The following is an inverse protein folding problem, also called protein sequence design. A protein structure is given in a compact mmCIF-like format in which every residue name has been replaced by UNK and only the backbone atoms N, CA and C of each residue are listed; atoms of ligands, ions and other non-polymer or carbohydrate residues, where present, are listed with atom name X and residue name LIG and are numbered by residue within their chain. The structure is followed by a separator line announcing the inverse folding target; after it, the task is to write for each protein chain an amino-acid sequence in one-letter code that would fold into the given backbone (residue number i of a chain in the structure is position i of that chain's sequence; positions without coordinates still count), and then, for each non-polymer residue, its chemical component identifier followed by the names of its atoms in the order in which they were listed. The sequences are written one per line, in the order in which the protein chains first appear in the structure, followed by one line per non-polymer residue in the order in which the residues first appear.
data_IF_051772145516
#
_entry.id   IF_051772145516
#
_cell.length_a   1.000
_cell.length_b   1.000
_cell.length_c   1.000
_cell.angle_alpha   90.00
_cell.angle_beta   90.00
_cell.angle_gamma   90.00
#
_symmetry.space_group_name_H-M   'P 1'
#
loop_
_entity.id
_entity.type
_entity.pdbx_description
1 polymer ?
#
# COMPACT_ATOMS: atom_id res chain seq x y z
N UNK A 1 11.12 5.16 0.41
CA UNK A 1 10.68 5.30 1.74
C UNK A 1 11.40 3.95 1.59
N UNK A 2 12.01 2.99 3.03
CA UNK A 2 12.41 1.53 2.90
C UNK A 2 12.79 1.60 4.71
N UNK A 3 12.12 0.94 4.63
CA UNK A 3 12.41 -0.13 6.15
C UNK A 3 13.90 -0.35 6.41
N UNK A 4 14.07 0.81 7.51
CA UNK A 4 15.88 0.37 7.41
C UNK A 4 15.97 -1.05 8.41
N UNK A 5 16.85 -1.76 7.97
CA UNK A 5 17.19 -2.99 8.65
C UNK A 5 17.04 -4.23 7.95
N UNK A 6 15.68 -3.96 6.93
CA UNK A 6 15.04 -5.09 6.36
C UNK A 6 15.55 -5.22 4.72
N UNK A 7 15.79 -6.30 4.12
CA UNK A 7 16.47 -6.65 2.89
C UNK A 7 14.58 -6.20 1.89
N UNK A 8 14.76 -5.05 1.33
CA UNK A 8 13.09 -5.41 0.76
C UNK A 8 13.44 -6.33 -0.92
N UNK A 9 12.91 -7.20 -0.59
CA UNK A 9 13.13 -7.75 -2.33
C UNK A 9 11.99 -7.43 -2.94
N UNK A 10 12.13 -7.01 -4.65
CA UNK A 10 11.37 -6.02 -5.23
C UNK A 10 10.78 -7.55 -6.51
N UNK A 11 9.78 -7.53 -6.14
CA UNK A 11 9.04 -8.32 -7.25
C UNK A 11 8.64 -7.99 -8.06
N UNK A 12 8.64 -6.97 -8.67
CA UNK A 12 8.24 -6.52 -10.03
C UNK A 12 7.42 -5.61 -9.90
N UNK A 13 7.07 -5.04 -11.23
CA UNK A 13 5.99 -3.83 -11.18
C UNK A 13 4.53 -4.33 -11.59
N UNK A 14 3.38 -4.10 -11.02
CA UNK A 14 2.10 -4.45 -10.57
C UNK A 14 1.48 -4.06 -12.13
N UNK A 15 1.81 -2.57 -11.83
CA UNK A 15 1.26 -1.98 -13.28
C UNK A 15 1.95 -1.02 -13.60
N UNK A 16 1.87 -0.01 -15.11
CA UNK A 16 2.41 0.55 -15.51
C UNK A 16 1.72 2.30 -16.00
N UNK A 17 2.24 2.99 -15.47
CA UNK A 17 2.20 4.70 -15.26
C UNK A 17 0.83 5.06 -16.65
N UNK A 18 -0.57 4.28 -16.77
CA UNK A 18 -1.61 5.05 -17.08
C UNK A 18 -2.62 3.35 -17.67
N UNK A 19 -3.90 3.24 -17.08
CA UNK A 19 -4.64 2.39 -17.52
C UNK A 19 -5.39 3.38 -18.53
N UNK A 20 -6.80 2.72 -19.05
CA UNK A 20 -7.98 3.27 -19.62
C UNK A 20 -8.96 4.35 -18.36
N UNK A 21 -8.50 4.94 -17.66
CA UNK A 21 -9.06 5.54 -16.20
C UNK A 21 -8.85 7.01 -16.67
N UNK A 22 -7.37 7.26 -18.00
CA UNK A 22 -6.94 8.23 -17.80
C UNK A 22 -6.53 9.35 -16.63
N UNK A 23 -6.17 8.25 -15.14
CA UNK A 23 -5.51 8.32 -14.09
C UNK A 23 -4.37 7.80 -13.82
N UNK A 24 -3.22 8.74 -14.17
CA UNK A 24 -1.74 8.22 -13.90
C UNK A 24 -1.62 7.10 -12.29
N UNK A 25 -1.08 6.32 -12.37
CA UNK A 25 -0.77 5.51 -11.23
C UNK A 25 0.00 4.41 -11.56
N UNK A 26 1.29 4.09 -10.54
CA UNK A 26 2.40 3.63 -10.37
C UNK A 26 2.33 2.27 -9.32
N UNK A 27 2.21 1.19 -9.61
CA UNK A 27 2.55 -0.21 -8.20
C UNK A 27 3.78 -0.42 -8.53
N UNK A 28 4.20 -1.16 -7.07
CA UNK A 28 5.19 -2.17 -7.18
C UNK A 28 5.24 -2.84 -5.78
N UNK A 29 5.55 -4.28 -6.02
CA UNK A 29 5.26 -5.45 -4.51
C UNK A 29 6.83 -5.53 -3.97
N UNK A 30 6.55 -5.99 -2.95
CA UNK A 30 7.79 -6.07 -2.22
C UNK A 30 7.65 -6.85 -0.55
N UNK A 31 8.56 -7.69 -0.38
CA UNK A 31 8.50 -8.90 0.59
C UNK A 31 9.33 -8.26 1.64
N UNK A 32 8.97 -7.76 2.45
CA UNK A 32 9.97 -7.39 3.74
C UNK A 32 9.52 -7.52 5.03
N UNK A 33 10.17 -8.23 6.41
CA UNK A 33 9.58 -8.05 7.84
C UNK A 33 7.95 -9.06 7.80
N UNK A 34 7.81 -8.53 9.19
CA UNK A 34 6.15 -9.11 9.04
C UNK A 34 5.25 -8.06 8.63
N UNK A 35 4.02 -8.48 8.72
CA UNK A 35 3.41 -7.32 8.66
C UNK A 35 2.52 -6.06 9.21
N UNK A 36 2.83 -6.12 10.81
CA UNK A 36 3.13 -5.14 11.53
C UNK A 36 3.89 -4.31 11.57
N UNK A 37 5.09 -4.66 11.32
CA UNK A 37 6.33 -3.95 11.22
C UNK A 37 6.19 -3.27 9.98
N UNK A 38 5.96 -3.98 9.02
CA UNK A 38 5.26 -2.94 7.51
C UNK A 38 4.64 -2.00 7.93
N UNK A 39 3.49 -2.16 8.14
CA UNK A 39 2.32 -1.46 8.46
C UNK A 39 3.13 -0.17 9.47
N UNK A 40 3.88 -0.68 10.76
CA UNK A 40 3.96 0.45 11.76
C UNK A 40 5.31 1.11 11.21
N UNK A 41 6.32 1.07 9.75
CA UNK A 41 6.87 1.69 9.36
C UNK A 41 6.26 2.42 8.63
N UNK A 42 5.75 2.02 7.63
CA UNK A 42 4.91 3.11 7.14
C UNK A 42 4.13 4.67 7.39
N UNK A 43 3.09 3.80 8.33
CA UNK A 43 2.46 4.63 9.73
C UNK A 43 3.07 5.86 9.76
N UNK A 44 4.49 5.74 10.47
CA UNK A 44 5.49 6.51 10.76
C UNK A 44 6.15 7.26 9.82
N UNK A 45 7.07 6.74 8.50
CA UNK A 45 7.46 7.29 8.11
C UNK A 45 6.96 8.18 6.46
N UNK A 46 5.76 7.82 6.48
CA UNK A 46 5.14 8.33 5.41
C UNK A 46 4.55 9.92 5.65
N UNK A 47 4.21 9.93 6.96
CA UNK A 47 3.48 11.14 7.65
C UNK A 47 4.82 12.00 7.64
N UNK A 48 6.01 11.54 8.12
CA UNK A 48 7.09 12.51 8.76
C UNK A 48 7.71 13.29 6.93
N UNK A 49 7.44 12.16 6.22
CA UNK A 49 7.50 12.90 4.61
C UNK A 49 6.87 13.79 4.51
N UNK A 50 5.98 14.30 4.48
CA UNK A 50 5.06 15.66 5.08
C UNK A 50 3.46 14.84 4.08
N UNK A 51 3.42 13.61 3.90
CA UNK A 51 1.87 13.41 3.46
C UNK A 51 1.03 13.08 4.77
N UNK A 52 -0.51 13.21 4.36
CA UNK A 52 -1.11 13.25 5.18
C UNK A 52 -1.77 11.47 5.25
N UNK A 53 -2.32 10.97 6.12
CA UNK A 53 -2.81 9.88 6.96
C UNK A 53 -4.13 10.30 6.25
N UNK A 54 -5.12 9.63 5.34
CA UNK A 54 -6.52 9.33 5.15
C UNK A 54 -7.29 8.85 5.71
N UNK A 55 -6.89 7.06 5.63
CA UNK A 55 -7.52 5.92 6.20
C UNK A 55 -6.27 5.13 6.35
N UNK A 56 -6.95 4.33 7.25
CA UNK A 56 -6.17 3.29 8.17
C UNK A 56 -6.68 2.28 8.36
N UNK A 57 -6.85 0.77 7.89
CA UNK A 57 -7.47 -0.32 8.15
C UNK A 57 -6.37 -0.46 9.36
N UNK A 58 -6.97 -1.69 9.92
CA UNK A 58 -6.57 -2.57 11.17
C UNK A 58 -5.42 -3.55 10.45
N UNK A 59 -4.35 -3.99 11.07
CA UNK A 59 -3.47 -4.22 10.31
C UNK A 59 -2.35 -5.02 11.19
N UNK A 60 -2.62 -6.59 11.52
CA UNK A 60 -2.01 -7.43 11.97
C UNK A 60 -1.71 -9.24 11.49
N UNK A 61 -0.77 -9.61 12.31
CA UNK A 61 -0.59 -10.96 11.73
C UNK A 61 -2.15 -11.58 12.25
N UNK A 62 -2.59 -12.51 10.86
CA UNK A 62 -3.60 -13.72 11.40
C UNK A 62 -5.35 -12.70 10.97
N UNK A 63 -5.01 -11.92 10.92
CA UNK A 63 -6.05 -10.82 10.37
C UNK A 63 -6.79 -11.71 9.32
N UNK A 64 -8.31 -11.66 9.26
CA UNK A 64 -8.67 -11.79 7.78
C UNK A 64 -9.12 -10.90 7.25
N UNK A 65 -8.90 -10.75 6.13
CA UNK A 65 -9.27 -9.42 5.56
C UNK A 65 -9.78 -10.42 3.93
N UNK A 66 -11.10 -9.30 3.46
CA UNK A 66 -11.53 -9.20 2.00
C UNK A 66 -11.27 -8.26 0.79
N UNK A 67 -10.06 -8.43 0.48
CA UNK A 67 -9.42 -7.92 -0.47
C UNK A 67 -8.56 -7.03 -0.16
N UNK A 68 -7.72 -7.69 0.93
CA UNK A 68 -6.57 -6.78 1.48
C UNK A 68 -6.75 -6.03 2.47
N UNK A 69 -5.58 -5.59 3.08
CA UNK A 69 -5.58 -4.61 4.52
C UNK A 69 -4.86 -3.34 3.61
N UNK A 70 -5.32 -2.21 3.50
CA UNK A 70 -4.48 -0.68 3.30
C UNK A 70 -3.86 0.35 4.46
N UNK A 71 -3.22 1.05 4.02
CA UNK A 71 -2.95 2.43 4.71
C UNK A 71 -3.17 2.97 3.27
N UNK A 72 -3.59 4.87 3.90
CA UNK A 72 -3.84 5.59 2.32
C UNK A 72 -3.44 6.84 3.00
N UNK A 73 -2.49 7.64 2.04
CA UNK A 73 -2.21 8.69 2.42
C UNK A 73 -2.22 9.86 1.16
N UNK A 74 -2.35 11.07 1.61
CA UNK A 74 -2.89 12.53 0.49
C UNK A 74 -1.51 12.88 0.81
N UNK A 75 -1.56 13.84 -0.91
CA UNK A 75 -0.38 14.86 -0.91
C UNK A 75 -0.84 15.40 -1.96
N UNK A 76 -0.69 16.79 -1.60
CA UNK A 76 -0.82 17.81 -2.53
C UNK A 76 0.28 18.17 -3.13
N UNK A 77 1.01 17.94 -4.58
CA UNK A 77 1.61 18.05 -5.66
C UNK A 77 1.62 19.08 -6.41
N UNK A 78 1.85 20.65 -6.51
CA UNK A 78 1.76 21.65 -7.62
C UNK A 78 0.42 21.42 -8.02
N UNK A 79 -0.42 21.28 -6.90
CA UNK A 79 -1.82 21.55 -6.84
C UNK A 79 -3.06 20.36 -7.54
N UNK A 80 -1.82 19.12 -7.67
CA UNK A 80 -2.42 17.85 -7.83
C UNK A 80 -2.39 16.91 -6.08
N UNK A 81 -3.77 16.27 -6.07
CA UNK A 81 -3.68 15.67 -5.39
C UNK A 81 -3.41 14.34 -5.53
N UNK A 82 -1.99 14.21 -4.66
CA UNK A 82 -1.53 12.06 -5.08
C UNK A 82 -1.77 11.40 -4.11
N UNK A 83 -2.61 10.23 -4.23
CA UNK A 83 -2.56 9.56 -2.97
C UNK A 83 -1.39 8.21 -3.17
N UNK A 84 -0.97 8.34 -2.00
CA UNK A 84 -0.12 7.13 -2.28
C UNK A 84 -0.81 5.95 -0.67
N UNK A 85 -1.19 4.76 -1.84
CA UNK A 85 -1.70 3.21 -0.75
C UNK A 85 -0.55 2.25 -0.75
N UNK A 86 -0.13 1.70 0.74
CA UNK A 86 0.35 0.72 1.26
C UNK A 86 -0.43 -0.34 1.15
N UNK A 87 -0.47 -1.25 0.05
CA UNK A 87 -1.48 -2.66 0.14
C UNK A 87 -0.98 -3.84 1.05
N UNK A 88 -1.68 -4.79 1.95
CA UNK A 88 -1.45 -5.55 2.43
C UNK A 88 -2.51 -7.00 1.44
N UNK A 89 -1.85 -7.50 0.64
CA UNK A 89 -2.95 -8.24 0.16
C UNK A 89 -2.99 -9.62 1.30
N UNK A 90 -3.79 -10.22 1.47
CA UNK A 90 -3.88 -11.90 1.90
C UNK A 90 -3.62 -12.62 0.57
N UNK A 91 -3.02 -13.72 1.04
CA UNK A 91 -2.59 -15.02 0.49
C UNK A 91 -3.51 -15.43 -0.07
N UNK A 92 -3.55 -15.25 -1.70
CA UNK A 92 -4.02 -15.26 -2.76
C UNK A 92 -4.64 -17.34 -2.98
N UNK A 93 -4.67 -18.08 -2.06
CA UNK A 93 -4.88 -19.14 -2.01
C UNK A 93 -5.72 -20.15 -1.21
N UNK A 94 -6.33 -19.02 0.00
CA UNK A 94 -6.95 -19.51 1.10
C UNK A 94 -8.73 -20.31 0.99
N UNK A 95 -9.00 -19.56 -0.36
CA UNK A 95 -10.64 -19.41 0.06
C UNK A 95 -11.32 -17.41 0.12
N UNK A 96 -12.63 -17.33 0.05
CA UNK A 96 -13.08 -15.99 0.20
C UNK A 96 -12.82 -14.70 1.10
N UNK A 97 -11.61 -15.35 2.27
CA UNK A 97 -11.50 -14.71 3.49
C UNK A 97 -9.90 -14.85 3.50
N UNK A 98 -9.07 -13.78 2.70
CA UNK A 98 -7.67 -13.86 2.73
C UNK A 98 -7.19 -13.37 4.22
N UNK A 99 -6.31 -14.54 4.79
CA UNK A 99 -5.27 -14.46 5.84
C UNK A 99 -4.07 -13.42 5.50
N UNK A 100 -3.79 -12.59 6.18
CA UNK A 100 -2.64 -12.09 6.83
C UNK A 100 -1.57 -13.03 7.73
N UNK A 101 -0.59 -13.26 6.89
CA UNK A 101 0.45 -14.03 7.39
C UNK A 101 1.60 -13.28 8.19
N UNK A 102 2.19 -14.51 9.13
CA UNK A 102 2.69 -13.82 9.82
C UNK A 102 4.48 -13.66 9.56
N UNK A 103 4.52 -13.99 8.34
CA UNK A 103 5.64 -14.41 7.52
C UNK A 103 6.29 -13.19 6.46
N UNK A 104 7.31 -13.04 6.15
CA UNK A 104 7.39 -11.71 4.79
C UNK A 104 6.32 -11.90 3.72
N UNK A 105 5.10 -11.18 3.89
CA UNK A 105 4.12 -10.73 3.11
C UNK A 105 4.61 -9.86 1.77
N UNK A 106 4.17 -10.30 0.45
CA UNK A 106 4.52 -8.84 -0.40
C UNK A 106 3.07 -7.98 0.34
N UNK A 107 3.91 -6.60 0.27
CA UNK A 107 3.01 -5.50 0.43
C UNK A 107 2.82 -4.84 -0.87
N UNK A 108 1.93 -4.49 -1.92
CA UNK A 108 1.95 -3.69 -2.41
C UNK A 108 1.98 -1.87 -2.21
N UNK A 109 3.10 -1.34 -3.20
CA UNK A 109 2.95 -0.19 -2.79
C UNK A 109 2.65 0.78 -3.87
N UNK A 110 1.50 1.29 -3.87
CA UNK A 110 0.37 1.93 -5.13
C UNK A 110 0.46 3.18 -5.30
N UNK A 111 1.17 4.05 -6.04
CA UNK A 111 0.83 5.72 -6.25
C UNK A 111 0.22 5.86 -7.26
N UNK A 112 -0.82 6.83 -6.98
CA UNK A 112 -2.04 7.02 -7.92
C UNK A 112 -2.05 8.78 -7.96
N UNK A 113 -2.30 10.06 -8.85
CA UNK A 113 -2.58 10.89 -9.04
C UNK A 113 -3.70 11.14 -9.77
N UNK A 114 -4.75 11.75 -8.77
CA UNK A 114 -6.32 11.85 -8.93
C UNK A 114 -6.51 13.53 -9.09
N UNK A 115 -6.75 14.08 -10.03
CA UNK A 115 -7.15 15.33 -9.74
C UNK A 115 -8.33 15.80 -9.50
N UNK A 116 -9.52 14.42 -9.80
CA UNK A 116 -11.07 14.45 -9.75
C UNK A 116 -11.46 13.80 -8.23
N UNK A 117 -10.86 13.39 -7.35
CA UNK A 117 -10.82 12.45 -6.58
C UNK A 117 -11.88 11.34 -6.44
N UNK A 118 -11.80 10.97 -7.51
CA UNK A 118 -12.61 9.59 -8.03
C UNK A 118 -12.14 7.95 -7.55
N UNK A 119 -10.89 8.76 -7.21
CA UNK A 119 -10.92 6.45 -5.99
C UNK A 119 -11.05 6.82 -5.08
N UNK A 120 -11.89 5.61 -5.36
CA UNK A 120 -12.22 5.00 -3.67
C UNK A 120 -11.90 3.43 -3.12
N UNK A 121 -10.35 3.60 -3.48
CA UNK A 121 -9.76 2.59 -3.15
C UNK A 121 -8.86 3.15 -2.08
N UNK A 122 -8.68 4.57 -1.87
CA UNK A 122 -8.40 5.20 -0.47
C UNK A 122 -9.87 5.79 -0.86
#
# INVERSE_FOLDING_TARGET
MRPTGVTLQDQGVSYGCTDSTNIPYASRVYSAGTVDEVADFYRRAVPAAGWKLERADEIHPGQRVRFGARLCFSRSIEGVIVFLSVGFPGGLDEGPEDILGPDPRNFDLFALADPERTYRGC
#
